data_IF_664050032008
#
_entry.id   IF_664050032008
#
_cell.length_a   1.000
_cell.length_b   1.000
_cell.length_c   1.000
_cell.angle_alpha   90.00
_cell.angle_beta   90.00
_cell.angle_gamma   90.00
#
_symmetry.space_group_name_H-M   'P 1'
#
loop_
_entity.id
_entity.type
_entity.pdbx_description
1 polymer ?
#
# COMPACT_ATOMS: atom_id res chain seq x y z
N UNK A 1 -40.62 -37.23 -21.03
CA UNK A 1 -39.75 -36.51 -19.63
C UNK A 1 -38.13 -36.10 -20.00
N UNK A 2 -37.72 -37.07 -21.24
CA UNK A 2 -36.42 -36.17 -21.01
C UNK A 2 -36.08 -35.14 -21.66
N UNK A 3 -36.84 -34.31 -22.40
CA UNK A 3 -37.35 -33.13 -23.59
C UNK A 3 -37.66 -31.93 -22.57
N UNK A 4 -38.44 -32.30 -21.36
CA UNK A 4 -38.44 -30.94 -19.95
C UNK A 4 -37.46 -30.85 -19.39
N UNK A 5 -36.66 -32.20 -19.00
CA UNK A 5 -35.61 -32.24 -18.28
C UNK A 5 -34.46 -30.98 -19.12
N UNK A 6 -34.03 -30.87 -20.51
CA UNK A 6 -33.37 -30.66 -21.32
C UNK A 6 -33.78 -28.78 -21.24
N UNK A 7 -35.15 -28.69 -21.18
CA UNK A 7 -35.61 -27.31 -20.98
C UNK A 7 -35.49 -26.38 -19.95
N UNK A 8 -35.75 -27.47 -18.90
CA UNK A 8 -35.62 -26.97 -17.84
C UNK A 8 -34.24 -26.43 -17.50
N UNK A 9 -33.31 -27.23 -18.05
CA UNK A 9 -31.45 -26.87 -17.51
C UNK A 9 -31.39 -25.44 -18.49
N UNK A 10 -31.64 -25.33 -19.80
CA UNK A 10 -31.51 -23.95 -20.74
C UNK A 10 -31.98 -23.22 -19.90
N UNK A 11 -32.79 -23.21 -19.45
CA UNK A 11 -33.53 -21.69 -18.35
C UNK A 11 -32.39 -21.81 -17.63
N UNK A 12 -31.55 -22.25 -16.95
CA UNK A 12 -30.57 -21.99 -15.99
C UNK A 12 -29.01 -21.39 -16.99
N UNK A 13 -29.13 -21.53 -17.79
CA UNK A 13 -27.82 -21.00 -18.16
C UNK A 13 -28.03 -19.26 -19.29
N UNK A 14 -29.35 -19.20 -19.27
CA UNK A 14 -29.91 -17.56 -20.29
C UNK A 14 -29.03 -16.79 -19.12
N UNK A 15 -29.15 -16.72 -17.64
CA UNK A 15 -29.05 -15.72 -16.98
C UNK A 15 -27.50 -15.67 -17.25
N UNK A 16 -26.34 -16.09 -17.32
CA UNK A 16 -25.45 -16.01 -17.78
C UNK A 16 -24.48 -15.07 -18.34
N UNK A 17 -25.50 -15.55 -19.86
CA UNK A 17 -25.44 -14.44 -21.22
C UNK A 17 -25.31 -12.74 -21.08
N UNK A 18 -26.13 -12.21 -20.18
CA UNK A 18 -26.85 -11.31 -20.02
C UNK A 18 -25.51 -10.42 -19.35
N UNK A 19 -24.57 -10.58 -19.51
CA UNK A 19 -23.04 -9.87 -18.97
C UNK A 19 -22.72 -9.03 -19.62
N UNK A 20 -22.89 -7.43 -20.27
CA UNK A 20 -22.15 -6.77 -21.17
C UNK A 20 -20.90 -6.90 -21.21
N UNK A 21 -19.94 -7.46 -22.57
CA UNK A 21 -18.68 -7.35 -22.53
C UNK A 21 -18.14 -6.12 -22.54
N UNK A 22 -18.96 -5.20 -22.78
CA UNK A 22 -18.60 -3.50 -22.91
C UNK A 22 -18.34 -3.31 -20.95
N UNK A 23 -16.98 -3.01 -20.86
CA UNK A 23 -16.75 -2.01 -19.42
C UNK A 23 -17.95 -0.74 -19.56
N UNK A 24 -18.85 -0.70 -18.67
CA UNK A 24 -19.76 0.60 -18.64
C UNK A 24 -19.54 0.99 -18.28
N UNK A 25 -18.67 1.03 -16.79
CA UNK A 25 -17.81 1.60 -16.11
C UNK A 25 -16.38 1.66 -15.92
N UNK A 26 -15.35 2.27 -16.17
CA UNK A 26 -13.99 2.33 -15.96
C UNK A 26 -13.65 2.60 -14.30
N UNK A 27 -14.26 2.32 -13.12
CA UNK A 27 -13.30 2.51 -12.18
C UNK A 27 -12.32 2.54 -11.93
N UNK A 28 -11.69 3.69 -12.29
CA UNK A 28 -9.94 4.18 -11.82
C UNK A 28 -9.85 4.09 -10.59
N UNK A 29 -9.01 3.23 -9.40
CA UNK A 29 -8.56 3.19 -8.32
C UNK A 29 -7.40 3.86 -8.49
N UNK A 30 -7.58 5.15 -7.46
CA UNK A 30 -6.17 5.11 -7.33
C UNK A 30 -5.53 4.43 -6.49
N UNK A 31 -4.52 4.00 -6.63
CA UNK A 31 -3.07 3.35 -5.92
C UNK A 31 -2.31 3.98 -5.03
N UNK A 32 -2.14 4.59 -3.81
CA UNK A 32 -0.99 5.44 -3.12
C UNK A 32 0.36 4.31 -3.44
N UNK A 33 1.39 5.00 -4.18
CA UNK A 33 2.61 4.09 -3.99
C UNK A 33 3.39 5.27 -3.08
N UNK A 34 4.30 4.14 -2.04
CA UNK A 34 5.18 4.85 -1.64
C UNK A 34 6.21 5.84 -3.11
N UNK A 35 6.68 6.95 -2.63
CA UNK A 35 7.56 7.83 -3.01
C UNK A 35 8.50 7.88 -2.54
N UNK A 36 9.82 7.72 -2.80
CA UNK A 36 11.35 7.97 -1.81
C UNK A 36 11.27 9.05 -1.36
N UNK A 37 11.57 8.82 -0.40
CA UNK A 37 12.09 10.57 0.33
C UNK A 37 13.13 10.82 -0.08
N UNK A 38 13.78 12.12 -0.52
CA UNK A 38 15.20 12.58 -0.92
C UNK A 38 15.83 13.12 0.28
N UNK A 39 15.88 12.26 1.55
CA UNK A 39 16.43 12.82 2.47
C UNK A 39 17.88 12.08 2.61
N UNK A 40 18.91 12.93 2.97
CA UNK A 40 19.92 12.21 3.30
C UNK A 40 20.15 12.15 4.20
N UNK A 41 20.49 10.76 5.34
CA UNK A 41 20.63 10.09 6.22
C UNK A 41 21.72 10.49 7.08
N UNK A 42 21.53 11.26 7.79
CA UNK A 42 23.38 11.21 8.91
C UNK A 42 23.43 9.80 9.29
N UNK A 43 25.39 9.73 9.98
CA UNK A 43 25.48 8.95 9.81
C UNK A 43 25.21 8.42 11.96
N UNK A 44 24.96 7.20 11.78
CA UNK A 44 24.66 7.00 13.52
C UNK A 44 25.38 6.50 14.41
N UNK A 45 25.66 7.33 15.54
CA UNK A 45 26.68 6.99 16.47
C UNK A 45 26.18 5.74 17.35
N UNK A 46 27.48 5.39 17.39
CA UNK A 46 27.99 4.60 17.84
C UNK A 46 27.57 4.59 19.54
N UNK A 47 26.56 3.97 20.39
CA UNK A 47 26.36 3.45 21.43
C UNK A 47 27.70 3.24 22.73
N UNK A 48 28.08 3.32 23.47
CA UNK A 48 28.61 2.89 24.58
C UNK A 48 28.08 2.97 25.83
N UNK A 49 27.89 1.50 26.68
CA UNK A 49 27.58 1.57 28.48
C UNK A 49 28.50 2.27 29.07
N UNK A 50 29.35 2.83 28.82
CA UNK A 50 30.18 3.06 29.58
C UNK A 50 30.55 4.55 29.77
N UNK A 51 30.18 5.38 28.36
CA UNK A 51 30.08 6.56 27.82
C UNK A 51 28.53 7.31 27.95
N UNK A 52 28.17 7.89 29.08
CA UNK A 52 26.85 8.67 29.32
C UNK A 52 26.91 9.65 27.82
N UNK A 53 27.87 9.99 27.24
CA UNK A 53 27.24 11.30 26.01
C UNK A 53 27.35 10.53 24.84
N UNK A 54 27.93 9.31 24.46
CA UNK A 54 27.33 8.13 23.41
C UNK A 54 26.13 8.31 23.69
N UNK A 55 24.86 7.84 24.61
CA UNK A 55 23.91 8.00 24.99
C UNK A 55 22.95 9.34 24.64
N UNK A 56 23.55 10.80 25.06
CA UNK A 56 23.35 11.81 24.29
C UNK A 56 23.12 12.23 22.65
N UNK A 57 24.03 11.81 22.59
CA UNK A 57 24.64 11.83 21.28
C UNK A 57 23.73 11.08 20.35
N UNK A 58 23.49 9.91 20.66
CA UNK A 58 22.26 8.83 20.08
C UNK A 58 21.05 9.53 20.53
N UNK A 59 20.14 9.87 21.19
CA UNK A 59 19.34 10.40 21.12
C UNK A 59 18.77 12.03 20.56
N UNK A 60 20.18 12.82 20.36
CA UNK A 60 20.32 14.11 19.18
C UNK A 60 20.52 13.18 18.00
N UNK A 61 20.62 12.06 17.43
CA UNK A 61 20.49 11.78 16.00
C UNK A 61 19.06 11.18 15.96
N UNK A 62 18.50 10.83 16.89
CA UNK A 62 16.99 10.34 16.60
C UNK A 62 16.18 11.18 16.06
N UNK A 63 16.37 12.77 17.22
CA UNK A 63 15.11 13.96 16.93
C UNK A 63 15.78 14.42 16.06
N UNK A 64 17.24 14.33 15.24
CA UNK A 64 17.36 14.54 14.12
C UNK A 64 16.83 13.94 12.90
N UNK A 65 16.97 12.94 12.92
CA UNK A 65 16.16 12.10 12.13
C UNK A 65 14.59 12.19 11.61
N UNK A 66 13.73 12.18 12.70
CA UNK A 66 12.58 12.52 13.11
C UNK A 66 12.15 13.58 12.39
N UNK A 67 12.69 14.94 13.08
CA UNK A 67 12.50 16.09 11.93
C UNK A 67 12.71 16.23 10.74
N UNK A 68 13.78 15.27 10.16
CA UNK A 68 14.26 15.11 8.51
C UNK A 68 13.39 14.30 7.85
N UNK A 69 12.43 13.49 8.82
CA UNK A 69 11.65 12.18 7.92
C UNK A 69 10.23 13.47 7.89
N UNK A 70 9.89 13.95 8.85
CA UNK A 70 8.79 14.43 9.07
C UNK A 70 8.69 15.38 7.75
N UNK A 71 9.80 16.44 7.06
CA UNK A 71 9.71 16.57 5.67
C UNK A 71 9.18 15.97 4.60
N UNK A 72 9.65 14.66 4.64
CA UNK A 72 9.06 13.83 3.75
C UNK A 72 7.64 14.02 3.60
N UNK A 73 6.72 13.83 4.51
CA UNK A 73 5.39 13.47 4.68
C UNK A 73 4.65 14.67 4.13
N UNK A 74 4.92 16.32 4.24
CA UNK A 74 4.70 17.50 4.38
C UNK A 74 4.36 18.50 3.10
N UNK A 75 4.97 17.42 2.01
CA UNK A 75 5.56 18.85 1.02
C UNK A 75 6.11 19.69 1.24
#
# INVERSE_FOLDING_TARGET
MKILVFLLLAMFFIGCAAKPEVITRIQYQDVYIPVRCQAKMPEKPKFDKKDLQSARALAVYYRQVEILLKRCIDE
#
